data_IF_901405831781
#
_entry.id   IF_901405831781
#
_cell.length_a   1.000
_cell.length_b   1.000
_cell.length_c   1.000
_cell.angle_alpha   90.00
_cell.angle_beta   90.00
_cell.angle_gamma   90.00
#
_symmetry.space_group_name_H-M   'P 1'
#
loop_
_entity.id
_entity.type
_entity.pdbx_description
1 polymer ?
#
# COMPACT_ATOMS: atom_id res chain seq x y z
N UNK A 1 23.98 -7.52 -28.13
CA UNK A 1 24.19 -8.43 -27.14
C UNK A 1 22.58 -8.92 -26.60
N UNK A 2 21.74 -7.98 -25.46
CA UNK A 2 21.04 -7.50 -25.45
C UNK A 2 19.50 -7.50 -26.22
N UNK A 3 19.13 -7.44 -27.57
CA UNK A 3 18.55 -7.50 -28.08
C UNK A 3 18.20 -9.22 -28.80
N UNK A 4 19.54 -9.73 -29.22
CA UNK A 4 19.17 -11.64 -28.94
C UNK A 4 18.54 -12.20 -28.32
N UNK A 5 18.76 -11.77 -27.21
CA UNK A 5 18.37 -12.28 -25.40
C UNK A 5 16.65 -12.09 -25.39
N UNK A 6 16.22 -10.93 -25.78
CA UNK A 6 14.92 -10.55 -25.96
C UNK A 6 14.27 -11.33 -27.06
N UNK A 7 14.79 -11.48 -28.30
CA UNK A 7 14.41 -12.27 -29.03
C UNK A 7 13.83 -13.95 -28.58
N UNK A 8 15.30 -14.19 -27.57
CA UNK A 8 14.71 -15.69 -27.24
C UNK A 8 14.09 -15.85 -26.86
N UNK A 9 13.79 -14.76 -25.43
CA UNK A 9 12.82 -14.73 -24.30
C UNK A 9 11.50 -14.62 -25.19
N UNK A 10 10.97 -14.53 -26.29
CA UNK A 10 9.65 -14.04 -26.96
C UNK A 10 9.59 -15.23 -27.54
N UNK A 11 10.68 -16.40 -27.85
CA UNK A 11 10.44 -18.01 -28.27
C UNK A 11 10.01 -18.60 -27.01
N UNK A 12 11.00 -18.60 -26.09
CA UNK A 12 10.56 -19.19 -24.67
C UNK A 12 9.48 -18.83 -24.10
N UNK A 13 9.05 -17.38 -24.35
CA UNK A 13 7.55 -17.35 -23.55
C UNK A 13 6.49 -18.12 -24.29
N UNK A 14 6.45 -18.32 -25.06
CA UNK A 14 5.20 -18.90 -25.88
C UNK A 14 5.45 -20.48 -25.69
N UNK A 15 6.14 -20.58 -24.52
CA UNK A 15 6.47 -22.37 -24.12
C UNK A 15 6.16 -22.66 -22.38
N UNK A 16 5.06 -21.65 -21.97
CA UNK A 16 4.65 -22.42 -20.27
C UNK A 16 3.43 -21.07 -19.98
N UNK A 17 2.89 -21.58 -19.71
CA UNK A 17 1.57 -22.34 -19.52
C UNK A 17 0.84 -20.19 -19.15
N UNK A 18 -0.56 -19.95 -19.70
CA UNK A 18 -1.93 -19.32 -19.96
C UNK A 18 -2.04 -18.17 -18.30
N UNK A 19 -1.39 -18.80 -17.77
CA UNK A 19 -1.82 -17.58 -15.94
C UNK A 19 -0.90 -16.80 -16.07
N UNK A 20 0.66 -16.99 -16.58
CA UNK A 20 1.61 -15.83 -16.14
C UNK A 20 1.42 -14.78 -17.28
N UNK A 21 1.06 -15.00 -18.95
CA UNK A 21 0.57 -14.22 -19.76
C UNK A 21 -0.70 -12.94 -19.13
N UNK A 22 -1.39 -13.72 -18.25
CA UNK A 22 -2.99 -12.75 -17.97
C UNK A 22 -2.50 -11.95 -16.46
N UNK A 23 -1.06 -12.41 -15.89
CA UNK A 23 -0.32 -11.63 -14.98
C UNK A 23 0.20 -10.03 -15.15
N UNK A 24 1.21 -10.86 -16.53
CA UNK A 24 1.62 -9.69 -17.32
C UNK A 24 0.79 -8.76 -17.93
N UNK A 25 -0.11 -9.10 -18.83
CA UNK A 25 -0.99 -8.23 -19.35
C UNK A 25 -1.46 -7.50 -18.52
N UNK A 26 -2.43 -7.75 -17.14
CA UNK A 26 -2.23 -7.21 -15.67
C UNK A 26 -1.64 -5.64 -15.20
N UNK A 27 -0.59 -5.92 -15.02
CA UNK A 27 0.56 -5.72 -14.81
C UNK A 27 0.71 -4.69 -15.72
N UNK A 28 0.98 -5.21 -17.21
CA UNK A 28 1.10 -3.75 -18.02
C UNK A 28 0.39 -2.93 -18.02
N UNK A 29 -1.11 -3.10 -17.80
CA UNK A 29 -2.24 -2.08 -17.98
C UNK A 29 -1.56 -1.06 -16.73
N UNK A 30 -1.79 -1.51 -15.65
CA UNK A 30 -0.90 -0.40 -14.58
C UNK A 30 0.20 0.04 -14.64
N UNK A 31 1.18 -0.21 -15.51
CA UNK A 31 2.38 0.54 -15.72
C UNK A 31 1.35 1.72 -16.93
N UNK A 32 0.77 1.25 -17.47
CA UNK A 32 0.55 2.21 -18.86
C UNK A 32 -0.75 3.01 -18.14
N UNK A 33 -1.10 3.28 -17.29
CA UNK A 33 -2.09 3.78 -16.30
C UNK A 33 -1.39 5.28 -15.88
N UNK A 34 -0.24 4.50 -15.02
CA UNK A 34 0.61 5.27 -14.18
C UNK A 34 1.62 6.33 -15.09
N UNK A 35 2.09 5.63 -16.74
CA UNK A 35 3.10 6.24 -17.13
C UNK A 35 2.55 7.67 -17.79
N UNK A 36 1.17 7.49 -17.97
CA UNK A 36 0.35 8.62 -18.58
C UNK A 36 0.16 10.17 -17.79
N UNK A 37 0.38 9.65 -16.06
CA UNK A 37 0.27 10.74 -15.25
C UNK A 37 1.69 11.52 -15.62
N UNK A 38 2.91 10.90 -15.77
CA UNK A 38 4.54 11.10 -15.50
C UNK A 38 4.90 11.94 -16.24
N UNK A 39 4.14 12.70 -17.73
CA UNK A 39 4.59 13.81 -18.84
C UNK A 39 5.29 14.98 -18.85
N UNK A 40 5.69 15.41 -17.39
CA UNK A 40 5.97 16.81 -17.10
C UNK A 40 7.99 16.08 -16.33
N UNK A 41 8.28 15.34 -15.45
CA UNK A 41 9.31 15.27 -14.98
C UNK A 41 10.42 15.30 -15.92
N UNK A 42 10.73 16.25 -16.29
CA UNK A 42 12.28 16.19 -16.72
C UNK A 42 13.72 15.90 -16.11
N UNK A 43 13.54 15.35 -14.86
CA UNK A 43 14.25 14.98 -13.93
C UNK A 43 14.22 13.67 -13.60
N UNK A 44 13.65 12.83 -14.34
CA UNK A 44 13.50 11.42 -14.19
C UNK A 44 14.14 10.29 -15.46
N UNK A 45 14.86 11.01 -15.81
CA UNK A 45 15.31 9.97 -17.12
C UNK A 45 16.80 9.72 -16.26
N UNK A 46 17.16 8.81 -15.53
CA UNK A 46 17.89 8.00 -14.92
C UNK A 46 17.85 6.67 -16.23
N UNK A 47 17.80 6.79 -17.85
CA UNK A 47 18.22 6.01 -18.65
C UNK A 47 17.77 4.42 -18.61
N UNK A 48 16.50 4.11 -19.40
CA UNK A 48 15.82 3.10 -19.91
C UNK A 48 15.14 3.59 -21.16
N UNK A 49 16.18 3.16 -21.93
CA UNK A 49 15.77 3.21 -23.23
C UNK A 49 13.83 3.69 -23.18
N UNK A 50 13.34 3.72 -24.31
CA UNK A 50 11.91 3.50 -24.59
C UNK A 50 11.80 2.13 -25.41
N UNK A 51 11.15 1.61 -24.87
CA UNK A 51 10.52 -0.06 -25.37
C UNK A 51 9.95 0.74 -26.67
N UNK A 52 10.80 0.37 -27.53
CA UNK A 52 10.15 0.41 -29.15
C UNK A 52 9.09 -0.61 -29.19
N UNK A 53 8.08 -0.53 -28.85
CA UNK A 53 7.13 -1.56 -29.60
C UNK A 53 6.81 -1.28 -30.88
N UNK A 54 7.64 -2.03 -31.58
CA UNK A 54 7.90 -1.86 -32.99
C UNK A 54 6.52 -3.18 -33.48
N UNK A 55 4.90 -2.66 -33.14
CA UNK A 55 3.87 -3.42 -33.59
C UNK A 55 3.12 -1.98 -33.09
N UNK A 56 1.91 -1.84 -33.94
CA UNK A 56 0.86 -1.11 -33.61
C UNK A 56 0.53 -1.49 -31.93
N UNK A 57 -0.06 -0.86 -31.17
CA UNK A 57 0.25 -1.49 -29.72
C UNK A 57 -1.73 -1.98 -29.87
N UNK A 58 -1.49 -3.20 -29.45
CA UNK A 58 -3.12 -3.70 -29.45
C UNK A 58 -4.03 -2.01 -29.48
N UNK A 59 -4.75 -1.98 -30.26
CA UNK A 59 -5.53 -0.67 -29.73
C UNK A 59 -6.87 -1.69 -29.07
N UNK A 60 -6.71 -1.69 -27.64
CA UNK A 60 -6.77 -1.47 -26.73
C UNK A 60 -7.39 -0.26 -26.45
N UNK A 61 -7.98 0.54 -27.08
CA UNK A 61 -9.06 1.80 -26.10
C UNK A 61 -8.77 0.76 -24.49
N UNK A 62 -7.78 1.38 -24.16
CA UNK A 62 -7.75 0.99 -22.04
C UNK A 62 -9.32 2.05 -22.68
N UNK A 63 -10.44 1.45 -21.65
CA UNK A 63 -11.56 1.95 -21.63
C UNK A 63 -11.56 2.39 -20.62
N UNK A 64 -11.18 4.16 -20.92
CA UNK A 64 -11.33 5.13 -20.59
C UNK A 64 -12.54 5.53 -20.20
N UNK A 65 -13.63 5.05 -20.96
CA UNK A 65 -15.20 4.84 -20.56
C UNK A 65 -15.52 4.31 -19.08
N UNK A 66 -14.54 3.02 -18.86
CA UNK A 66 -14.84 2.94 -17.42
C UNK A 66 -14.59 3.44 -16.37
N UNK A 67 -15.98 4.40 -15.79
CA UNK A 67 -15.68 5.45 -15.17
C UNK A 67 -14.90 5.40 -13.16
N UNK A 68 -14.68 3.64 -13.14
CA UNK A 68 -13.66 3.43 -12.07
C UNK A 68 -12.17 4.23 -12.67
N UNK A 69 -11.45 3.45 -13.56
CA UNK A 69 -10.35 3.84 -14.04
C UNK A 69 -10.29 5.76 -13.99
N UNK A 70 -11.14 6.47 -14.45
CA UNK A 70 -11.26 7.64 -14.58
C UNK A 70 -10.68 8.03 -13.03
N UNK A 71 -11.55 7.43 -12.36
CA UNK A 71 -11.20 7.68 -11.00
C UNK A 71 -9.57 7.44 -9.98
N UNK A 72 -9.66 6.12 -10.75
CA UNK A 72 -7.84 5.93 -10.45
C UNK A 72 -7.14 6.42 -10.94
N UNK A 73 -6.96 7.60 -12.18
CA UNK A 73 -6.48 7.99 -12.84
C UNK A 73 -6.31 9.37 -12.25
N UNK A 74 -7.46 10.17 -11.51
CA UNK A 74 -7.42 11.18 -11.11
C UNK A 74 -6.72 11.32 -9.74
N UNK A 75 -6.73 10.03 -9.00
CA UNK A 75 -5.65 9.79 -7.63
C UNK A 75 -5.02 9.71 -7.97
N UNK A 76 -4.16 9.17 -8.92
CA UNK A 76 -2.67 8.90 -9.38
C UNK A 76 -1.91 10.41 -9.12
N UNK A 77 -2.36 11.38 -10.76
CA UNK A 77 -2.47 12.32 -10.19
C UNK A 77 -2.30 13.59 -9.26
N UNK A 78 -3.58 12.87 -8.27
CA UNK A 78 -3.09 13.74 -7.73
C UNK A 78 -2.31 13.76 -6.29
N UNK A 79 -1.96 11.58 -6.54
CA UNK A 79 -1.08 11.55 -5.61
C UNK A 79 0.84 11.83 -5.93
N UNK A 80 0.83 12.24 -7.09
CA UNK A 80 2.14 12.76 -7.79
C UNK A 80 1.97 14.22 -7.06
N UNK A 81 1.03 15.33 -7.31
CA UNK A 81 1.30 16.33 -6.27
C UNK A 81 1.27 16.30 -4.97
N UNK A 82 0.94 15.69 -4.39
CA UNK A 82 1.19 15.15 -2.33
C UNK A 82 2.65 14.87 -2.56
N UNK A 83 3.09 14.23 -3.54
CA UNK A 83 4.38 13.50 -3.63
C UNK A 83 5.52 14.90 -3.64
N UNK A 84 5.10 15.60 -4.79
CA UNK A 84 6.06 16.76 -4.97
C UNK A 84 6.04 17.68 -3.88
N UNK A 85 4.92 18.03 -2.64
CA UNK A 85 4.54 18.31 -1.81
C UNK A 85 5.51 17.91 -0.76
N UNK A 86 5.62 16.71 -0.82
CA UNK A 86 6.33 15.90 0.27
C UNK A 86 7.53 16.24 0.22
N UNK A 87 8.39 16.24 -0.92
CA UNK A 87 10.09 16.71 -1.33
C UNK A 87 10.19 18.09 -0.99
N UNK A 88 9.15 18.84 -1.06
CA UNK A 88 9.53 19.84 -0.61
C UNK A 88 9.78 20.58 0.76
N UNK A 89 9.24 19.26 1.27
CA UNK A 89 8.78 20.12 2.89
C UNK A 89 10.70 20.41 3.27
N UNK A 90 10.55 21.67 3.66
CA UNK A 90 11.86 22.04 4.17
C UNK A 90 11.54 22.82 5.77
N UNK A 91 12.96 23.00 6.50
CA UNK A 91 12.54 23.83 7.88
C UNK A 91 12.56 25.63 7.64
N UNK A 92 13.35 25.60 6.18
CA UNK A 92 13.78 26.95 5.66
C UNK A 92 12.12 27.71 5.30
N UNK A 93 11.00 26.84 4.84
CA UNK A 93 10.12 27.41 4.10
C UNK A 93 9.11 27.81 5.32
N UNK A 94 8.04 28.91 4.87
CA UNK A 94 6.87 29.33 5.36
C UNK A 94 6.26 28.43 5.81
N UNK A 95 5.79 27.99 7.51
CA UNK A 95 5.29 27.27 7.81
C UNK A 95 3.53 27.09 7.24
N UNK A 96 3.34 28.54 7.03
CA UNK A 96 1.48 28.45 7.06
C UNK A 96 1.35 28.49 5.92
N UNK A 97 2.25 28.33 4.47
CA UNK A 97 2.29 27.96 3.10
C UNK A 97 2.52 26.15 3.38
N UNK A 98 3.26 25.77 4.37
CA UNK A 98 2.95 24.36 4.09
C UNK A 98 1.69 23.60 4.66
N UNK A 99 1.57 24.04 5.57
CA UNK A 99 -0.05 23.82 6.20
C UNK A 99 -1.30 24.04 5.43
N UNK A 100 -1.03 25.46 4.41
CA UNK A 100 -2.60 25.87 3.69
C UNK A 100 -2.38 24.54 2.46
N UNK A 101 -1.21 24.14 2.10
CA UNK A 101 -0.88 23.79 0.90
C UNK A 101 -1.09 21.77 1.60
N UNK A 102 -1.05 21.33 2.77
CA UNK A 102 -1.54 20.29 3.24
C UNK A 102 -3.13 19.84 3.06
N UNK A 103 -3.20 21.48 3.43
CA UNK A 103 -5.44 20.93 3.92
C UNK A 103 -5.76 21.09 2.71
N UNK A 104 -5.14 21.82 1.31
CA UNK A 104 -5.53 21.85 -0.15
C UNK A 104 -5.25 20.49 -0.41
N UNK A 105 -4.70 19.55 -0.26
CA UNK A 105 -4.62 18.23 -0.62
C UNK A 105 -5.42 17.66 -0.36
N UNK A 106 -5.64 17.78 1.15
CA UNK A 106 -6.20 16.93 1.92
C UNK A 106 -7.71 16.81 1.59
N UNK A 107 -8.16 18.56 1.53
CA UNK A 107 -9.40 19.35 0.76
C UNK A 107 -10.39 17.93 -0.26
N UNK A 108 -8.88 17.77 -0.93
CA UNK A 108 -9.02 17.70 -2.60
C UNK A 108 -9.28 16.31 -2.55
N UNK A 109 -7.71 15.85 -1.82
CA UNK A 109 -8.55 14.42 -1.41
C UNK A 109 -9.85 13.69 -1.12
N UNK A 110 -10.48 14.58 0.03
CA UNK A 110 -11.49 14.29 0.65
C UNK A 110 -13.01 14.56 -0.89
N UNK A 111 -12.62 15.35 -1.36
CA UNK A 111 -13.65 15.78 -2.44
C UNK A 111 -13.49 14.77 -3.35
N UNK A 112 -12.20 14.29 -3.94
CA UNK A 112 -12.50 13.41 -5.35
C UNK A 112 -12.86 11.85 -4.71
N UNK A 113 -12.96 11.48 -2.99
CA UNK A 113 -13.50 10.34 -2.41
C UNK A 113 -15.11 10.10 -2.29
N UNK A 114 -15.58 11.80 -1.80
CA UNK A 114 -16.95 11.98 -1.49
C UNK A 114 -17.73 11.62 -3.10
N UNK A 115 -17.47 11.89 -4.21
CA UNK A 115 -17.80 11.90 -5.90
C UNK A 115 -17.93 10.21 -6.15
N UNK A 116 -17.23 9.43 -5.40
CA UNK A 116 -17.12 7.93 -5.19
C UNK A 116 -18.78 6.96 -5.18
N UNK A 117 -19.08 6.05 -5.61
CA UNK A 117 -20.44 5.75 -5.60
C UNK A 117 -20.29 5.30 -4.35
N UNK A 118 -21.85 5.07 -3.57
CA UNK A 118 -21.55 4.41 -2.39
C UNK A 118 -21.04 3.13 -1.98
N UNK A 119 -21.23 1.92 -3.35
CA UNK A 119 -20.40 0.54 -3.25
C UNK A 119 -18.99 0.88 -2.82
N UNK A 120 -17.93 1.91 -4.06
CA UNK A 120 -16.60 1.86 -3.99
C UNK A 120 -16.33 2.76 -3.06
N UNK A 121 -16.98 3.27 -1.88
CA UNK A 121 -16.81 4.41 -1.06
C UNK A 121 -16.87 3.12 0.59
N UNK A 122 -17.49 2.24 0.13
CA UNK A 122 -17.99 1.33 1.54
C UNK A 122 -17.40 0.06 1.08
N UNK A 123 -16.46 -0.10 -0.09
CA UNK A 123 -15.92 -1.21 -0.20
C UNK A 123 -14.70 -1.62 1.29
N UNK A 124 -14.91 -2.56 1.71
CA UNK A 124 -14.46 -3.24 2.92
C UNK A 124 -13.04 -4.14 2.65
N UNK A 125 -12.47 -4.26 1.26
CA UNK A 125 -11.77 -5.48 1.26
C UNK A 125 -12.66 -6.87 0.37
N UNK A 126 -13.85 -6.94 0.21
CA UNK A 126 -14.72 -8.02 -0.22
C UNK A 126 -14.82 -7.99 -1.61
N UNK A 127 -14.81 -9.06 -2.40
CA UNK A 127 -15.06 -8.94 -3.72
C UNK A 127 -16.79 -9.05 -3.82
N UNK A 128 -16.50 -7.90 -4.67
CA UNK A 128 -18.14 -7.57 -4.99
C UNK A 128 -18.46 -7.83 -6.42
N UNK A 129 -19.48 -7.99 -7.12
CA UNK A 129 -19.92 -8.34 -8.84
C UNK A 129 -20.05 -7.13 -9.32
N UNK A 130 -20.01 -5.87 -8.63
CA UNK A 130 -20.50 -4.64 -9.43
C UNK A 130 -19.39 -3.72 -9.86
N UNK A 131 -17.91 -4.13 -9.03
CA UNK A 131 -16.56 -3.75 -9.28
C UNK A 131 -15.69 -4.50 -9.99
N UNK A 132 -14.46 -4.64 -10.41
CA UNK A 132 -13.67 -5.26 -10.46
C UNK A 132 -12.63 -5.13 -9.07
N UNK A 133 -12.08 -6.04 -8.99
CA UNK A 133 -11.63 -6.32 -6.62
C UNK A 133 -10.57 -5.54 -7.31
N UNK A 134 -9.86 -5.74 -8.41
CA UNK A 134 -8.10 -5.42 -8.35
C UNK A 134 -8.18 -3.43 -8.20
N UNK A 135 -8.79 -3.38 -9.16
CA UNK A 135 -9.27 -1.64 -9.69
C UNK A 135 -9.88 -1.20 -7.92
N UNK A 136 -10.71 -1.81 -7.89
CA UNK A 136 -11.64 -1.10 -6.54
C UNK A 136 -10.59 -0.91 -5.02
N UNK A 137 -9.77 -2.41 -4.73
CA UNK A 137 -8.44 -2.68 -4.01
C UNK A 137 -7.55 -1.36 -4.25
N UNK A 138 -7.59 -1.42 -5.23
CA UNK A 138 -6.23 -0.28 -5.97
C UNK A 138 -6.41 1.58 -5.09
N UNK A 139 -7.76 1.65 -5.62
CA UNK A 139 -8.65 2.78 -5.85
C UNK A 139 -8.89 3.16 -4.34
N UNK A 140 -8.93 2.10 -2.96
CA UNK A 140 -9.18 2.32 -1.67
C UNK A 140 -7.74 2.55 -1.07
N UNK A 141 -6.32 1.65 -1.81
CA UNK A 141 -5.36 1.89 -1.45
C UNK A 141 -4.71 3.28 -1.50
N UNK A 142 -5.26 3.46 -2.76
CA UNK A 142 -4.34 5.03 -3.17
C UNK A 142 -4.96 6.15 -2.15
N UNK A 143 -6.58 6.42 -2.02
CA UNK A 143 -7.31 7.17 -1.33
C UNK A 143 -6.51 7.38 -0.05
N UNK A 144 -6.58 6.01 0.88
CA UNK A 144 -6.52 5.69 2.78
C UNK A 144 -4.67 6.68 1.97
N UNK A 145 -3.45 6.05 0.95
CA UNK A 145 -2.20 6.69 0.89
C UNK A 145 -2.12 7.80 0.62
N UNK A 146 -2.94 9.14 0.15
CA UNK A 146 -3.18 10.38 -0.09
C UNK A 146 -3.67 11.04 1.06
N UNK A 147 -4.02 10.40 2.06
CA UNK A 147 -4.27 10.88 3.41
C UNK A 147 -3.28 10.78 4.15
N UNK A 148 -2.49 9.37 4.49
CA UNK A 148 -1.46 9.13 5.41
C UNK A 148 -0.25 10.24 5.21
N UNK A 149 0.25 9.43 4.44
CA UNK A 149 1.61 10.32 3.38
C UNK A 149 2.06 11.17 3.57
N UNK A 150 1.45 12.76 3.46
CA UNK A 150 1.71 13.93 3.77
C UNK A 150 1.49 14.42 5.16
N UNK A 151 0.64 14.11 5.68
CA UNK A 151 0.77 13.72 7.26
C UNK A 151 1.79 13.25 8.15
N UNK A 152 2.47 12.56 7.85
CA UNK A 152 3.48 11.13 8.06
C UNK A 152 4.68 12.30 7.96
N UNK A 153 4.81 12.76 6.51
CA UNK A 153 6.19 13.45 6.07
C UNK A 153 5.68 14.81 7.16
N UNK A 154 4.90 15.39 7.23
CA UNK A 154 4.41 16.90 8.16
C UNK A 154 5.28 16.64 10.00
N UNK A 155 4.54 14.97 10.28
CA UNK A 155 5.20 15.04 11.45
C UNK A 155 6.39 15.23 11.81
N UNK A 156 7.26 14.60 10.43
CA UNK A 156 8.70 14.43 10.53
C UNK A 156 9.14 15.37 11.00
N UNK A 157 8.59 16.78 9.93
CA UNK A 157 8.80 18.41 9.52
C UNK A 157 8.85 18.23 11.09
N UNK A 158 7.80 18.63 11.43
CA UNK A 158 7.83 19.41 13.05
C UNK A 158 8.91 18.59 13.99
N UNK A 159 9.17 17.52 14.02
CA UNK A 159 10.38 17.07 15.03
C UNK A 159 11.80 17.46 14.69
N UNK A 160 11.98 18.32 13.46
CA UNK A 160 13.06 18.74 13.29
C UNK A 160 13.03 20.35 13.80
N UNK A 161 11.64 20.94 14.11
CA UNK A 161 11.76 22.17 14.25
C UNK A 161 11.87 22.54 16.10
N UNK A 162 12.92 23.22 16.57
CA UNK A 162 12.81 23.71 18.16
C UNK A 162 11.76 23.77 18.84
N UNK A 163 10.78 24.04 18.44
CA UNK A 163 9.55 23.79 19.08
C UNK A 163 8.28 23.83 18.17
N UNK A 164 7.99 22.00 18.01
CA UNK A 164 7.08 21.37 17.68
C UNK A 164 5.56 21.96 18.17
N UNK A 165 4.56 22.31 17.22
CA UNK A 165 3.46 22.24 17.72
C UNK A 165 2.59 21.47 18.28
N UNK A 166 2.39 20.26 19.25
CA UNK A 166 2.17 19.46 19.72
C UNK A 166 0.88 19.26 19.18
N UNK A 167 -0.81 20.20 19.16
CA UNK A 167 -1.93 19.98 18.80
C UNK A 167 -1.67 19.73 16.79
N UNK A 168 -0.40 20.62 16.30
CA UNK A 168 -0.56 19.92 15.39
C UNK A 168 0.07 18.01 14.96
N UNK A 169 1.20 18.33 15.66
CA UNK A 169 1.37 17.10 15.72
C UNK A 169 0.24 15.79 15.64
N UNK A 170 -0.16 15.84 16.65
CA UNK A 170 -1.52 15.27 17.33
C UNK A 170 -2.42 15.13 16.43
N UNK A 171 -2.79 15.95 15.52
CA UNK A 171 -3.65 16.04 14.46
C UNK A 171 -3.63 15.18 13.14
N UNK A 172 -2.27 15.48 12.91
CA UNK A 172 -1.48 14.70 11.84
C UNK A 172 -1.45 13.32 12.29
N UNK A 173 -1.04 12.96 13.49
CA UNK A 173 -1.07 11.57 14.00
C UNK A 173 -2.01 10.72 13.97
N UNK A 174 -3.40 11.23 14.50
CA UNK A 174 -4.87 11.48 14.52
C UNK A 174 -5.14 10.78 12.99
N UNK A 175 -4.80 11.60 12.20
CA UNK A 175 -4.71 10.98 10.56
C UNK A 175 -4.17 9.75 10.01
N UNK A 176 -2.98 10.04 9.95
CA UNK A 176 -1.82 9.06 9.74
C UNK A 176 -2.48 7.88 10.47
N UNK A 177 -2.59 7.40 11.83
CA UNK A 177 -3.17 6.47 12.60
C UNK A 177 -4.40 5.66 11.53
N UNK A 178 -5.26 6.98 11.71
CA UNK A 178 -7.27 6.36 11.55
C UNK A 178 -6.76 5.87 9.87
N UNK A 179 -6.35 6.66 8.61
CA UNK A 179 -6.05 5.83 7.13
C UNK A 179 -4.67 4.40 7.42
N UNK A 180 -4.06 4.39 8.48
CA UNK A 180 -3.11 3.08 8.56
C UNK A 180 -4.42 2.21 8.84
N UNK A 181 -4.81 2.66 10.12
CA UNK A 181 -5.96 1.12 10.45
C UNK A 181 -7.22 1.15 9.50
N UNK A 182 -7.52 2.01 9.21
CA UNK A 182 -8.70 1.36 8.04
C UNK A 182 -8.02 0.62 6.75
N UNK A 183 -7.05 0.96 6.00
CA UNK A 183 -6.62 0.67 4.58
C UNK A 183 -6.18 -0.88 5.47
N UNK A 184 -5.12 -0.85 6.30
CA UNK A 184 -4.69 -2.44 6.64
C UNK A 184 -6.26 -2.86 7.37
N UNK A 185 -7.32 -2.94 7.61
CA UNK A 185 -8.52 -3.52 7.84
C UNK A 185 -9.06 -3.98 6.61
N UNK A 186 -9.20 -3.05 5.10
CA UNK A 186 -9.54 -3.36 3.80
C UNK A 186 -8.45 -4.51 3.29
N UNK A 187 -7.56 -4.65 3.61
CA UNK A 187 -6.33 -5.26 3.12
C UNK A 187 -6.24 -6.60 3.90
N UNK A 188 -6.90 -6.74 4.88
CA UNK A 188 -6.82 -8.41 6.02
C UNK A 188 -8.18 -8.81 5.18
N UNK A 189 -9.09 -8.03 4.98
CA UNK A 189 -10.56 -8.14 4.54
C UNK A 189 -10.46 -9.41 3.07
N UNK A 190 -8.97 -8.30 2.06
CA UNK A 190 -9.05 -8.61 1.05
C UNK A 190 -8.11 -10.41 1.38
N UNK A 191 -7.30 -10.20 2.03
CA UNK A 191 -6.21 -11.88 1.86
C UNK A 191 -6.98 -12.52 2.47
N UNK A 192 -8.32 -12.79 4.16
CA UNK A 192 -9.10 -13.23 4.08
C UNK A 192 -10.00 -13.86 3.36
N UNK A 193 -10.26 -12.94 2.30
CA UNK A 193 -11.59 -13.67 1.48
C UNK A 193 -10.98 -14.86 0.51
N UNK A 194 -9.68 -15.23 0.42
CA UNK A 194 -9.50 -15.91 -0.30
C UNK A 194 -10.15 -16.26 -2.10
N UNK A 195 -10.64 -15.32 -2.49
CA UNK A 195 -11.41 -15.53 -3.80
C UNK A 195 -10.57 -14.83 -5.13
N UNK A 196 -9.37 -13.69 -4.81
CA UNK A 196 -8.03 -13.32 -5.81
C UNK A 196 -7.37 -13.87 -5.91
N UNK A 197 -6.72 -13.47 -6.67
CA UNK A 197 -5.28 -13.90 -7.18
C UNK A 197 -4.36 -12.53 -6.69
N UNK A 198 -3.88 -12.45 -5.68
CA UNK A 198 -2.99 -11.35 -5.14
C UNK A 198 -1.96 -10.86 -6.14
N UNK A 199 -1.07 -11.70 -6.93
CA UNK A 199 0.11 -11.59 -7.15
C UNK A 199 -0.28 -10.36 -8.61
N UNK A 200 -1.24 -9.93 -9.00
CA UNK A 200 -1.53 -9.31 -9.99
C UNK A 200 -2.01 -7.88 -9.70
N UNK A 201 -1.89 -7.89 -8.24
CA UNK A 201 -2.41 -6.27 -7.70
C UNK A 201 -1.45 -5.15 -8.13
N UNK A 202 -1.88 -4.04 -8.24
CA UNK A 202 -1.01 -2.91 -8.68
C UNK A 202 0.05 -1.91 -7.42
N UNK A 203 1.07 -2.01 -7.83
CA UNK A 203 2.14 -1.46 -7.57
C UNK A 203 2.06 -0.71 -6.07
N UNK A 204 1.04 0.60 -6.43
CA UNK A 204 0.47 1.15 -5.20
C UNK A 204 -0.13 0.17 -3.76
N UNK A 205 -0.80 -0.63 -4.34
CA UNK A 205 -1.08 -1.14 -3.17
C UNK A 205 -0.20 -1.72 -1.70
N UNK A 206 0.72 -2.39 -2.86
CA UNK A 206 2.16 -2.84 -2.26
C UNK A 206 2.76 -1.90 -1.02
N UNK A 207 2.92 -0.56 -1.78
CA UNK A 207 3.45 0.54 -1.22
C UNK A 207 2.38 1.22 0.53
N UNK A 208 1.37 0.84 -0.26
CA UNK A 208 0.27 0.84 0.93
C UNK A 208 0.62 0.21 2.31
N UNK A 209 0.79 -1.66 1.92
CA UNK A 209 1.03 -2.22 2.79
C UNK A 209 2.46 -2.33 3.21
N UNK A 210 3.25 -1.82 2.82
CA UNK A 210 5.03 -1.55 3.36
C UNK A 210 4.94 -0.31 4.34
N UNK A 211 4.11 0.78 3.99
CA UNK A 211 4.15 1.83 4.99
C UNK A 211 3.57 1.36 6.10
N UNK A 212 2.44 0.48 5.90
CA UNK A 212 1.68 -0.16 7.59
C UNK A 212 2.57 -1.07 7.80
N UNK A 213 2.95 -2.01 7.05
CA UNK A 213 3.72 -2.85 8.23
C UNK A 213 4.75 -2.47 8.46
N UNK A 214 5.58 -1.12 8.37
CA UNK A 214 6.44 -0.58 9.30
C UNK A 214 6.09 0.40 10.16
N UNK A 215 5.08 0.98 10.27
CA UNK A 215 4.35 1.44 11.29
C UNK A 215 3.71 0.57 12.28
N UNK A 216 3.35 -0.66 11.94
CA UNK A 216 3.07 -1.52 13.03
C UNK A 216 3.89 -2.37 13.75
N UNK A 217 5.31 -2.05 12.94
CA UNK A 217 6.68 -2.57 13.61
C UNK A 217 7.12 -1.72 14.24
N UNK A 218 7.62 -0.54 14.01
CA UNK A 218 7.50 0.74 14.53
C UNK A 218 6.79 0.83 15.92
N UNK A 219 5.97 0.99 16.02
CA UNK A 219 5.00 0.55 17.43
C UNK A 219 4.81 -0.05 18.15
N UNK A 220 5.02 -1.69 17.57
CA UNK A 220 5.51 -2.93 18.57
C UNK A 220 6.74 -2.76 19.21
N UNK A 221 7.34 -2.33 18.66
CA UNK A 221 9.00 -1.88 18.93
C UNK A 221 9.22 -0.83 19.85
N UNK A 222 8.16 0.21 19.77
CA UNK A 222 8.28 1.01 20.48
C UNK A 222 7.80 0.92 21.80
N UNK A 223 6.66 0.73 22.45
CA UNK A 223 5.84 -0.13 23.27
C UNK A 223 6.34 -1.10 24.19
N UNK A 224 7.43 -1.72 23.17
CA UNK A 224 8.13 -3.15 23.98
C UNK A 224 6.92 -4.06 23.97
N UNK A 225 6.07 -4.11 22.91
CA UNK A 225 4.92 -5.11 22.86
C UNK A 225 5.41 -6.96 22.12
N UNK A 226 5.59 -8.04 23.25
CA UNK A 226 5.75 -9.29 22.67
C UNK A 226 4.45 -9.03 21.19
N UNK A 227 5.00 -9.39 20.08
CA UNK A 227 4.07 -9.14 19.26
C UNK A 227 3.64 -11.11 19.06
N UNK A 228 4.16 -11.78 19.53
CA UNK A 228 3.41 -13.46 20.40
C UNK A 228 2.25 -13.03 21.52
N UNK A 229 1.67 -12.12 22.12
CA UNK A 229 0.89 -12.23 23.25
C UNK A 229 -0.53 -12.36 22.34
N UNK A 230 -1.18 -13.56 22.45
CA UNK A 230 -2.15 -13.55 22.06
C UNK A 230 -3.53 -13.01 23.06
N UNK A 231 -2.89 -12.57 23.87
CA UNK A 231 -4.30 -12.49 25.28
C UNK A 231 -4.32 -10.89 25.53
N UNK A 232 -3.61 -9.84 25.00
CA UNK A 232 -3.27 -8.89 24.60
C UNK A 232 -4.50 -8.63 23.47
N UNK A 233 -5.89 -8.26 23.24
CA UNK A 233 -6.50 -7.89 22.27
C UNK A 233 -6.01 -6.71 20.85
N UNK A 234 -4.98 -5.76 21.67
CA UNK A 234 -4.35 -4.64 20.74
C UNK A 234 -3.29 -5.27 20.02
N UNK A 235 -2.73 -6.15 20.77
CA UNK A 235 -1.39 -6.55 19.80
C UNK A 235 -2.05 -7.55 19.76
N UNK A 236 -2.53 -8.43 19.20
CA UNK A 236 -3.17 -9.24 18.29
C UNK A 236 -4.21 -8.68 17.16
N UNK A 237 -5.16 -7.33 17.34
CA UNK A 237 -5.06 -7.04 16.45
C UNK A 237 -4.14 -6.17 15.70
N UNK A 238 -3.21 -5.90 16.21
CA UNK A 238 -2.18 -5.44 15.62
C UNK A 238 -1.01 -6.44 14.45
N UNK A 239 -0.81 -7.48 14.88
CA UNK A 239 -0.32 -8.85 14.79
C UNK A 239 -1.23 -9.38 13.53
N UNK A 240 -2.05 -9.38 13.53
CA UNK A 240 -3.35 -9.83 12.60
C UNK A 240 -3.22 -8.72 11.14
N UNK A 241 -3.27 -7.10 11.20
CA UNK A 241 -2.91 -6.65 10.45
C UNK A 241 -1.37 -6.35 10.06
N UNK A 242 -0.78 -6.79 10.68
CA UNK A 242 1.00 -6.72 10.36
C UNK A 242 0.79 -7.94 9.14
N UNK A 243 0.61 -9.00 9.46
CA UNK A 243 0.72 -10.24 8.93
C UNK A 243 0.00 -10.47 7.66
N UNK A 244 -0.84 -9.71 7.62
CA UNK A 244 -2.36 -9.24 6.62
C UNK A 244 -1.65 -8.61 5.40
N UNK A 245 -0.61 -7.68 6.35
CA UNK A 245 -0.01 -7.03 4.82
C UNK A 245 1.92 -7.54 4.04
N UNK A 246 2.14 -8.02 5.66
CA UNK A 246 3.09 -8.68 5.24
C UNK A 246 2.71 -9.69 4.48
N UNK A 247 1.84 -10.40 4.35
CA UNK A 247 1.16 -11.87 3.32
C UNK A 247 1.11 -11.04 1.78
N UNK A 248 0.66 -10.04 1.90
CA UNK A 248 0.58 -9.33 0.56
C UNK A 248 1.37 -8.85 -0.19
N UNK A 249 2.74 -8.12 0.84
CA UNK A 249 3.64 -7.83 0.20
C UNK A 249 4.75 -9.02 -0.35
N UNK A 250 4.74 -10.18 0.44
CA UNK A 250 5.01 -10.99 -0.06
C UNK A 250 4.68 -12.36 -0.86
N UNK A 251 3.65 -11.81 -1.51
CA UNK A 251 2.67 -12.08 -2.80
C UNK A 251 3.15 -11.51 -3.75
N UNK A 252 3.32 -10.25 -3.65
CA UNK A 252 3.33 -9.44 -4.88
C UNK A 252 4.74 -8.85 -5.31
N UNK A 253 5.75 -9.22 -4.52
CA UNK A 253 7.29 -9.48 -4.73
C UNK A 253 7.67 -10.22 -6.12
N UNK A 254 6.70 -11.07 -6.17
CA UNK A 254 7.14 -12.02 -7.17
C UNK A 254 6.93 -11.90 -8.66
N UNK A 255 5.97 -10.57 -8.73
CA UNK A 255 5.72 -9.43 -9.92
C UNK A 255 6.28 -8.40 -10.04
N UNK A 256 6.95 -7.55 -8.83
CA UNK A 256 7.27 -6.45 -9.06
C UNK A 256 8.63 -6.01 -8.53
N UNK A 257 9.24 -5.54 -9.21
CA UNK A 257 11.02 -5.71 -8.49
C UNK A 257 11.22 -4.47 -7.45
N UNK A 258 10.42 -3.53 -8.06
CA UNK A 258 9.97 -2.43 -6.89
C UNK A 258 9.53 -3.26 -5.45
N UNK A 259 9.02 -3.77 -5.58
CA UNK A 259 8.16 -4.71 -4.04
C UNK A 259 9.36 -5.96 -3.48
N UNK A 260 10.17 -6.03 -4.15
CA UNK A 260 11.01 -6.68 -3.94
C UNK A 260 12.15 -6.15 -2.86
N UNK A 261 12.18 -4.78 -3.45
CA UNK A 261 13.34 -4.06 -2.96
C UNK A 261 12.75 -3.92 -1.47
N UNK A 262 11.21 -3.27 -1.28
CA UNK A 262 10.59 -2.46 -0.61
C UNK A 262 10.68 -3.93 0.68
N UNK A 263 10.39 -5.20 0.14
CA UNK A 263 10.55 -6.66 1.06
C UNK A 263 11.75 -6.25 1.51
N UNK A 264 13.06 -6.66 1.08
CA UNK A 264 14.27 -6.77 1.01
C UNK A 264 14.68 -5.66 2.55
N UNK A 265 14.30 -3.93 2.26
CA UNK A 265 14.05 -3.19 3.11
C UNK A 265 13.84 -3.45 4.75
N UNK A 266 12.58 -4.08 4.55
CA UNK A 266 11.91 -4.12 5.73
C UNK A 266 12.50 -5.72 6.54
N UNK A 267 13.34 -6.62 6.01
CA UNK A 267 13.37 -7.78 6.90
C UNK A 267 14.30 -7.79 7.61
N UNK A 268 15.05 -6.80 7.94
CA UNK A 268 15.88 -6.28 9.28
C UNK A 268 15.30 -6.16 10.64
N UNK A 269 13.88 -5.24 10.13
CA UNK A 269 12.59 -4.78 11.15
C UNK A 269 12.22 -6.67 11.50
N UNK A 270 11.96 -6.74 10.42
CA UNK A 270 11.32 -8.00 10.83
C UNK A 270 12.07 -8.69 12.26
N UNK A 271 13.11 -9.19 11.77
CA UNK A 271 14.26 -10.21 12.70
C UNK A 271 13.74 -9.26 13.63
N UNK A 272 14.46 -8.10 13.99
CA UNK A 272 14.29 -7.45 15.28
C UNK A 272 13.25 -7.66 15.86
N UNK A 273 12.05 -7.92 15.39
CA UNK A 273 10.80 -8.49 16.26
C UNK A 273 10.48 -9.44 16.23
N UNK A 274 11.57 -10.82 16.26
CA UNK A 274 11.35 -11.80 15.71
C UNK A 274 10.55 -12.45 14.38
N UNK A 275 10.01 -11.86 13.93
CA UNK A 275 9.01 -12.29 12.90
C UNK A 275 9.74 -13.20 11.33
N UNK A 276 9.62 -14.25 11.15
CA UNK A 276 10.22 -14.78 10.10
C UNK A 276 9.51 -14.95 8.99
N UNK A 277 9.52 -15.29 7.88
CA UNK A 277 9.00 -15.78 6.21
C UNK A 277 8.30 -16.48 6.63
N UNK A 278 8.44 -17.92 7.38
CA UNK A 278 8.18 -18.97 7.84
C UNK A 278 6.59 -18.85 8.88
N UNK A 279 6.38 -17.77 9.25
CA UNK A 279 5.12 -16.70 10.10
C UNK A 279 4.58 -16.56 9.13
N UNK A 280 5.17 -15.59 8.07
CA UNK A 280 4.23 -14.76 6.95
C UNK A 280 3.60 -15.98 5.90
N UNK A 281 4.32 -16.92 6.07
CA UNK A 281 3.41 -17.91 4.80
C UNK A 281 2.54 -18.68 6.14
N UNK A 282 2.89 -19.07 7.24
CA UNK A 282 2.20 -19.69 7.77
C UNK A 282 0.74 -18.94 7.84
N UNK A 283 0.63 -17.28 8.34
CA UNK A 283 -0.10 -17.03 8.58
C UNK A 283 -1.01 -17.40 6.97
N UNK A 284 -0.83 -17.31 6.01
CA UNK A 284 -1.24 -17.16 4.77
C UNK A 284 -1.84 -18.88 4.37
N UNK A 285 -1.58 -19.60 5.01
CA UNK A 285 -1.98 -21.65 4.57
C UNK A 285 -3.02 -21.24 5.72
N UNK A 286 -3.01 -20.78 7.21
CA UNK A 286 -3.37 -20.88 7.83
C UNK A 286 -5.19 -20.08 7.46
N UNK A 287 -5.21 -19.30 6.56
CA UNK A 287 -6.31 -18.76 6.01
C UNK A 287 -7.23 -19.76 4.55
N UNK A 288 -5.87 -20.34 3.85
CA UNK A 288 -6.54 -20.89 2.89
C UNK A 288 -7.29 -22.05 3.40
N UNK A 289 -6.64 -22.80 4.27
CA UNK A 289 -7.32 -23.87 5.82
C UNK A 289 -8.19 -23.89 6.52
N UNK A 290 -8.86 -23.03 6.45
CA UNK A 290 -10.00 -22.53 7.45
C UNK A 290 -11.23 -23.11 7.20
N UNK A 291 -11.29 -23.49 5.89
CA UNK A 291 -12.34 -24.30 5.22
C UNK A 291 -13.42 -25.51 5.71
N UNK A 292 -12.34 -26.01 6.77
CA UNK A 292 -12.68 -27.43 7.05
C UNK A 292 -12.75 -27.73 8.86
N UNK A 293 -13.17 -26.96 9.37
CA UNK A 293 -13.04 -27.02 11.01
C UNK A 293 -14.34 -26.16 11.66
N UNK A 294 -15.60 -26.01 12.00
CA UNK A 294 -16.32 -25.29 12.53
C UNK A 294 -15.91 -24.56 13.95
N UNK A 295 -15.20 -25.50 14.58
CA UNK A 295 -14.81 -24.78 16.19
C UNK A 295 -13.54 -23.72 15.76
N UNK A 296 -13.03 -23.88 14.95
CA UNK A 296 -11.55 -23.09 15.06
C UNK A 296 -12.45 -21.38 14.47
N UNK A 297 -13.77 -21.77 13.66
CA UNK A 297 -14.12 -20.71 13.15
C UNK A 297 -14.60 -19.58 14.29
N UNK A 298 -14.85 -20.07 15.12
CA UNK A 298 -15.85 -19.34 16.15
C UNK A 298 -15.33 -19.41 17.00
N UNK A 299 -13.98 -19.76 17.35
CA UNK A 299 -12.69 -19.17 18.43
C UNK A 299 -12.34 -17.99 17.70
N UNK A 300 -11.81 -17.77 16.36
CA UNK A 300 -11.10 -16.82 16.07
C UNK A 300 -12.02 -15.70 15.69
N UNK A 301 -13.21 -16.04 15.43
CA UNK A 301 -14.61 -15.04 14.95
C UNK A 301 -14.52 -14.49 16.93
N UNK A 302 -14.77 -15.06 17.83
CA UNK A 302 -14.51 -14.56 19.31
C UNK A 302 -13.23 -13.52 19.10
N UNK A 303 -11.98 -14.15 19.22
CA UNK A 303 -10.88 -13.26 19.19
C UNK A 303 -10.85 -11.97 18.47
N UNK A 304 -10.81 -12.03 17.36
CA UNK A 304 -11.40 -11.00 16.18
C UNK A 304 -12.39 -9.89 16.68
N UNK A 305 -13.67 -10.56 17.48
CA UNK A 305 -14.56 -9.47 17.68
C UNK A 305 -14.21 -8.84 18.97
N UNK A 306 -12.90 -9.20 20.05
CA UNK A 306 -12.34 -8.59 21.23
C UNK A 306 -11.16 -7.54 20.86
N UNK A 307 -10.52 -8.08 19.22
CA UNK A 307 -9.61 -7.60 19.12
C UNK A 307 -10.50 -6.19 18.40
N UNK A 308 -11.68 -5.99 17.75
CA UNK A 308 -12.19 -5.08 17.28
C UNK A 308 -12.40 -4.04 18.10
N UNK A 309 -13.03 -4.80 19.30
CA UNK A 309 -13.21 -3.97 20.29
C UNK A 309 -12.22 -3.27 21.20
N UNK A 310 -11.01 -3.71 21.19
CA UNK A 310 -9.88 -3.12 21.23
C UNK A 310 -9.04 -1.88 20.64
N UNK A 311 -9.80 -2.03 19.33
CA UNK A 311 -9.36 -0.94 18.47
C UNK A 311 -9.26 0.59 18.59
N UNK A 312 -10.06 0.89 19.59
CA UNK A 312 -10.04 2.70 19.76
C UNK A 312 -8.58 2.63 20.50
N UNK A 313 -8.28 1.60 21.57
CA UNK A 313 -7.65 1.83 22.41
C UNK A 313 -6.04 1.70 22.30
N UNK A 314 -5.99 0.56 21.04
CA UNK A 314 -4.82 0.75 19.99
C UNK A 314 -4.42 1.75 19.09
N UNK A 315 -5.31 2.37 18.59
CA UNK A 315 -5.30 3.49 17.72
C UNK A 315 -5.13 4.67 18.43
N UNK A 316 -5.64 4.83 20.03
CA UNK A 316 -5.50 5.93 20.74
C UNK A 316 -3.74 5.84 21.23
N UNK A 317 -3.06 4.61 21.49
CA UNK A 317 -2.04 4.68 21.90
C UNK A 317 -0.91 4.60 20.88
N UNK A 318 -1.33 4.09 19.67
CA UNK A 318 -0.38 4.49 18.42
C UNK A 318 -0.30 5.54 18.16
N UNK A 319 -1.35 6.73 18.30
CA UNK A 319 -1.19 8.04 18.24
C UNK A 319 -0.46 8.70 18.89
N UNK A 320 -0.43 8.21 19.77
CA UNK A 320 0.14 9.12 21.03
C UNK A 320 1.30 8.82 20.62
N UNK A 321 2.07 7.28 20.80
CA UNK A 321 3.25 7.19 20.41
C UNK A 321 4.13 7.86 18.89
N UNK A 322 3.26 7.66 18.05
CA UNK A 322 3.80 8.08 16.19
C UNK A 322 4.93 9.12 16.46
N UNK A 323 4.67 9.85 17.58
CA UNK A 323 5.76 11.16 17.43
C UNK A 323 7.28 10.27 17.87
N UNK A 324 7.30 9.60 18.47
CA UNK A 324 8.49 8.83 18.98
C UNK A 324 8.60 8.16 18.04
N UNK A 325 8.50 7.66 17.19
CA UNK A 325 8.97 5.97 16.24
C UNK A 325 8.87 6.66 14.92
N UNK A 326 8.21 7.73 14.46
CA UNK A 326 7.98 8.07 12.65
C UNK A 326 9.24 8.18 12.02
N UNK A 327 10.39 8.59 12.74
CA UNK A 327 11.71 8.27 11.88
C UNK A 327 11.98 6.88 11.43
N UNK A 328 11.72 5.96 12.68
CA UNK A 328 11.76 4.83 12.00
C UNK A 328 10.76 4.24 10.78
N UNK A 329 9.85 4.60 10.75
CA UNK A 329 8.71 4.62 9.92
C UNK A 329 9.35 4.42 8.37
N UNK A 330 9.36 3.47 7.60
CA UNK A 330 9.70 3.25 6.22
C UNK A 330 8.62 3.87 5.11
N UNK A 331 9.12 5.00 4.40
CA UNK A 331 8.89 5.08 3.18
C UNK A 331 9.91 5.30 1.91
N UNK A 332 8.81 4.49 1.30
CA UNK A 332 9.84 4.13 -0.07
C UNK A 332 9.45 5.33 -1.26
N UNK A 333 10.38 5.79 -2.12
CA UNK A 333 10.26 6.76 -3.34
C UNK A 333 9.20 6.41 -4.59
N UNK A 334 8.05 6.93 -4.87
CA UNK A 334 7.18 6.56 -5.54
C UNK A 334 7.40 5.91 -7.17
N UNK A 335 9.17 6.85 -7.51
CA UNK A 335 9.61 6.55 -8.62
C UNK A 335 9.72 4.95 -8.58
N UNK A 336 10.30 4.18 -7.56
CA UNK A 336 10.23 3.26 -7.99
C UNK A 336 8.98 1.95 -8.02
N UNK A 337 7.89 2.85 -8.05
CA UNK A 337 6.24 2.21 -8.86
C UNK A 337 5.97 2.31 -10.37
N UNK A 338 7.29 2.33 -10.75
CA UNK A 338 7.12 3.57 -11.95
C UNK A 338 7.83 2.16 -13.02
N UNK A 339 8.82 1.51 -12.61
CA UNK A 339 9.84 0.62 -13.96
C UNK A 339 10.05 -0.97 -13.19
N UNK A 340 9.55 -1.65 -13.76
CA UNK A 340 10.19 -3.00 -14.38
C UNK A 340 9.32 -4.40 -13.43
N UNK A 341 8.36 -4.72 -14.48
CA UNK A 341 7.78 -6.23 -13.66
C UNK A 341 8.66 -7.13 -13.45
N UNK A 342 8.95 -8.16 -12.97
CA UNK A 342 10.19 -9.04 -13.05
C UNK A 342 9.69 -10.00 -14.01
N UNK A 343 11.00 -9.93 -14.97
CA UNK A 343 10.86 -11.09 -15.90
C UNK A 343 12.15 -11.96 -15.69
N UNK A 344 11.62 -13.25 -15.28
CA UNK A 344 12.57 -14.40 -14.92
C UNK A 344 12.19 -15.39 -15.79
#
# INVERSE_FOLDING_TARGET
MALASIQQLRVQGLASPINRSRELERSSFFVGMISQCLTDDSECVALITPLSVDGPPPSSEIDLHSPLRGQILKFIQHWIRIRHFVRALHTDMDPGMQWATLFNLDAETRRLYETLPPTLRDFNGQSCLEADFRESLGLQTLYHMCRFVPHLAMIRLLQKQTSPGDEYVQLCAQIVVRHISRVSDVIMNAVTSSQTTLTALPPFVSYCSFTSVSVYMSYLSHCGKDWNDVNDPAVYLSRVRLLSNLHLLNQVRRVWTPVKVMWEAIQMDMAALGISSTDVEAYGRSLINVSALPDREVQRSYILSLAHAAEPYMDTEMMLSLIHFVDYVKLADPVYMLIVVATA
#
